data_IF_801618944299
#
_entry.id   IF_801618944299
#
_cell.length_a   1.000
_cell.length_b   1.000
_cell.length_c   1.000
_cell.angle_alpha   90.00
_cell.angle_beta   90.00
_cell.angle_gamma   90.00
#
_symmetry.space_group_name_H-M   'P 1'
#
loop_
_entity.id
_entity.type
_entity.pdbx_description
1 polymer ?
#
# COMPACT_ATOMS: atom_id res chain seq x y z
N UNK A 1 -11.45 -11.65 -12.30
CA UNK A 1 -9.59 -11.22 -12.00
C UNK A 1 -8.93 -11.88 -11.18
N UNK A 2 -7.84 -12.72 -11.55
CA UNK A 2 -7.08 -13.64 -10.51
C UNK A 2 -7.10 -13.31 -9.39
N UNK A 3 -7.48 -13.79 -8.30
CA UNK A 3 -7.36 -13.47 -6.85
C UNK A 3 -5.89 -14.05 -6.18
N UNK A 4 -5.30 -13.77 -5.48
CA UNK A 4 -4.22 -13.96 -4.61
C UNK A 4 -4.74 -14.30 -3.40
N UNK A 5 -4.45 -15.49 -1.96
CA UNK A 5 -4.92 -15.06 -0.51
C UNK A 5 -3.13 -14.11 -0.38
N UNK A 6 -4.14 -13.68 0.81
CA UNK A 6 -3.34 -11.89 1.63
C UNK A 6 -2.60 -12.65 2.53
N UNK A 7 -1.50 -13.60 2.29
CA UNK A 7 -0.28 -14.36 2.99
C UNK A 7 -1.12 -15.37 3.61
N UNK A 8 -1.05 -15.68 5.16
CA UNK A 8 -2.08 -16.78 5.79
C UNK A 8 -3.09 -16.46 6.79
N UNK A 9 -3.89 -15.03 5.94
CA UNK A 9 -5.16 -14.83 6.86
C UNK A 9 -6.45 -15.25 6.19
N UNK A 10 -6.11 -15.95 5.02
CA UNK A 10 -7.50 -16.15 4.47
C UNK A 10 -8.39 -15.37 3.67
N UNK A 11 -8.10 -14.11 3.10
CA UNK A 11 -8.51 -12.76 2.90
C UNK A 11 -8.07 -13.23 1.64
N UNK A 12 -9.03 -13.16 0.26
CA UNK A 12 -8.67 -13.31 -1.22
C UNK A 12 -8.70 -11.75 -1.50
N UNK A 13 -7.47 -11.13 -1.87
CA UNK A 13 -7.59 -10.24 -2.33
C UNK A 13 -7.22 -9.44 -4.13
N UNK A 14 -7.27 -8.96 -5.04
CA UNK A 14 -7.49 -8.79 -6.08
C UNK A 14 -5.79 -8.75 -6.87
N UNK A 15 -5.53 -8.53 -7.80
CA UNK A 15 -3.56 -8.25 -8.33
C UNK A 15 -3.44 -6.79 -7.53
N UNK A 16 -3.86 -6.36 -7.78
CA UNK A 16 -3.83 -4.50 -6.84
C UNK A 16 -4.27 -3.70 -5.99
N UNK A 17 -3.75 -3.36 -5.10
CA UNK A 17 -4.75 -3.13 -3.60
C UNK A 17 -4.83 -1.16 -3.83
N UNK A 18 -5.56 -0.30 -4.19
CA UNK A 18 -6.03 0.81 -4.32
C UNK A 18 -5.47 1.82 -2.74
N UNK A 19 -4.36 3.02 -2.96
CA UNK A 19 -4.30 3.66 -1.96
C UNK A 19 -5.13 4.52 -2.03
N UNK A 20 -5.73 4.88 -0.77
CA UNK A 20 -6.84 6.03 -0.13
C UNK A 20 -6.02 7.16 0.44
N UNK A 21 -5.09 7.06 0.20
CA UNK A 21 -3.84 8.53 0.37
C UNK A 21 -4.10 9.54 -0.49
N UNK A 22 -4.78 9.29 -1.28
CA UNK A 22 -4.99 10.61 -2.45
C UNK A 22 -6.81 11.56 -1.55
N UNK A 23 -7.53 10.52 -0.85
CA UNK A 23 -8.69 10.94 -0.39
C UNK A 23 -8.54 11.89 0.71
N UNK A 24 -9.45 13.31 0.40
CA UNK A 24 -9.17 14.27 1.51
C UNK A 24 -8.23 15.38 1.27
N UNK A 25 -7.26 15.23 0.25
CA UNK A 25 -6.24 15.97 -0.40
C UNK A 25 -6.42 15.82 -1.56
N UNK A 26 -5.77 14.99 -2.76
CA UNK A 26 -5.97 15.87 -4.11
C UNK A 26 -7.04 15.14 -4.71
N UNK A 27 -8.25 14.72 -4.04
CA UNK A 27 -9.09 14.30 -4.78
C UNK A 27 -10.52 14.41 -3.75
N UNK A 28 -11.12 14.82 -4.06
CA UNK A 28 -12.71 15.34 -3.31
C UNK A 28 -13.35 14.42 -3.32
N UNK A 29 -14.70 15.02 -2.24
CA UNK A 29 -15.15 13.59 -1.80
C UNK A 29 -16.01 12.83 -3.19
N UNK A 30 -17.25 13.72 -3.63
CA UNK A 30 -17.54 13.03 -4.58
C UNK A 30 -17.02 12.47 -6.17
N UNK A 31 -15.21 13.06 -6.10
CA UNK A 31 -14.66 12.25 -7.51
C UNK A 31 -14.20 11.15 -6.39
N UNK A 32 -13.77 10.81 -5.21
CA UNK A 32 -13.49 9.53 -3.97
C UNK A 32 -14.68 8.45 -4.75
N UNK A 33 -15.62 9.06 -4.15
CA UNK A 33 -16.99 7.99 -4.61
C UNK A 33 -17.36 6.91 -5.62
N UNK A 34 -17.16 8.09 -6.86
CA UNK A 34 -16.83 7.32 -7.88
C UNK A 34 -16.01 6.47 -8.29
N UNK A 35 -14.51 7.05 -7.67
CA UNK A 35 -13.39 6.49 -8.11
C UNK A 35 -13.84 4.81 -7.71
N UNK A 36 -14.21 4.81 -6.02
CA UNK A 36 -14.96 3.46 -4.83
C UNK A 36 -15.81 2.90 -6.03
N UNK A 37 -16.65 3.66 -6.46
CA UNK A 37 -17.74 2.71 -7.30
C UNK A 37 -17.10 2.25 -8.09
N UNK A 38 -16.50 2.95 -9.33
CA UNK A 38 -15.63 2.16 -10.50
C UNK A 38 -14.73 0.77 -9.64
N UNK A 39 -14.01 1.17 -8.83
CA UNK A 39 -13.47 -0.15 -8.07
C UNK A 39 -14.04 -1.39 -7.67
N UNK A 40 -14.73 -1.19 -7.61
CA UNK A 40 -15.94 -2.20 -7.23
C UNK A 40 -16.29 -3.11 -7.97
N UNK A 41 -17.17 -1.87 -9.20
CA UNK A 41 -17.50 -3.04 -10.48
C UNK A 41 -16.09 -3.40 -11.26
N UNK A 42 -14.70 -2.86 -11.42
CA UNK A 42 -13.92 -3.86 -11.94
C UNK A 42 -13.13 -4.75 -10.85
N UNK A 43 -13.75 -5.15 -9.26
CA UNK A 43 -13.31 -6.27 -8.85
C UNK A 43 -12.08 -5.77 -8.28
N UNK A 44 -11.71 -4.22 -8.57
CA UNK A 44 -10.11 -3.90 -7.58
C UNK A 44 -10.04 -3.37 -5.87
N UNK A 45 -11.48 -4.20 -5.51
CA UNK A 45 -11.93 -3.46 -4.02
C UNK A 45 -11.34 -3.55 -3.14
N UNK A 46 -9.92 -3.81 -3.10
CA UNK A 46 -9.00 -3.99 -1.75
C UNK A 46 -8.34 -2.69 -1.48
N UNK A 47 -8.62 -1.50 -0.36
CA UNK A 47 -8.40 -0.52 -0.73
C UNK A 47 -7.50 -0.52 1.03
N UNK A 48 -6.42 0.28 0.88
CA UNK A 48 -5.40 0.73 1.91
C UNK A 48 -5.53 2.04 2.29
N UNK A 49 -5.81 2.87 3.56
CA UNK A 49 -5.68 3.77 4.14
C UNK A 49 -4.89 3.87 5.57
N UNK A 50 -4.98 4.90 6.01
CA UNK A 50 -4.00 4.71 7.37
C UNK A 50 -5.30 6.29 8.35
N UNK A 51 -4.89 5.62 9.74
CA UNK A 51 -5.32 7.06 10.15
C UNK A 51 -4.75 8.39 9.99
N UNK A 52 -3.19 8.48 9.95
CA UNK A 52 -2.66 9.89 9.64
C UNK A 52 -3.05 10.20 8.25
N UNK A 53 -3.64 9.29 7.49
CA UNK A 53 -4.00 9.58 5.65
C UNK A 53 -4.28 10.95 5.59
N UNK A 54 -4.01 11.90 4.84
CA UNK A 54 -4.14 13.52 4.55
C UNK A 54 -3.91 14.32 5.21
N UNK A 55 -3.07 13.86 6.67
CA UNK A 55 -2.62 15.06 7.46
C UNK A 55 -1.59 16.26 6.95
N UNK A 56 -0.78 15.69 5.93
CA UNK A 56 0.12 16.24 5.41
C UNK A 56 -0.95 18.03 4.42
N UNK A 57 -1.88 17.35 4.03
CA UNK A 57 -2.89 18.36 3.31
C UNK A 57 -3.10 20.11 4.42
N UNK A 58 -2.76 21.17 3.44
CA UNK A 58 -3.13 22.13 4.79
C UNK A 58 -4.88 22.13 5.43
N UNK A 59 -4.71 22.35 6.87
CA UNK A 59 -6.25 22.32 7.42
C UNK A 59 -6.33 20.45 7.64
N UNK A 60 -5.89 19.78 7.05
CA UNK A 60 -6.18 18.29 7.63
C UNK A 60 -5.35 18.31 8.92
N UNK A 61 -6.10 17.28 9.97
CA UNK A 61 -5.52 16.58 10.76
C UNK A 61 -5.24 15.01 11.21
N UNK A 62 -5.38 14.48 10.49
CA UNK A 62 -5.34 12.84 9.65
C UNK A 62 -6.81 12.26 9.78
N UNK A 63 -6.93 11.12 9.34
CA UNK A 63 -8.28 10.69 9.39
C UNK A 63 -9.52 11.27 7.96
N UNK A 64 -9.10 12.38 7.84
CA UNK A 64 -9.91 12.78 6.16
C UNK A 64 -9.62 11.27 5.19
N UNK A 65 -9.27 10.89 5.16
CA UNK A 65 -8.99 9.25 3.89
C UNK A 65 -10.28 8.32 4.35
N UNK A 66 -9.71 8.40 5.51
CA UNK A 66 -10.77 6.53 6.64
C UNK A 66 -12.15 7.38 6.51
N UNK A 67 -12.57 8.75 6.61
CA UNK A 67 -13.80 9.74 6.53
C UNK A 67 -14.12 9.65 5.52
N UNK A 68 -13.67 9.91 4.24
CA UNK A 68 -13.88 9.71 2.78
C UNK A 68 -14.61 8.29 2.44
N UNK A 69 -13.75 7.21 2.89
CA UNK A 69 -14.71 5.82 3.07
C UNK A 69 -15.64 5.96 3.63
N UNK A 70 -15.72 5.99 4.91
CA UNK A 70 -16.61 5.82 6.21
C UNK A 70 -18.52 6.27 4.85
N UNK A 71 -18.02 7.67 4.62
CA UNK A 71 -19.19 8.49 3.93
C UNK A 71 -19.48 7.62 2.95
N UNK A 72 -18.57 6.91 2.02
CA UNK A 72 -19.18 6.23 0.93
C UNK A 72 -19.45 4.61 1.33
N UNK A 73 -19.15 3.94 2.17
CA UNK A 73 -19.68 3.00 3.17
C UNK A 73 -21.48 3.00 3.15
N UNK A 74 -21.24 4.05 4.53
CA UNK A 74 -22.73 4.68 5.05
C UNK A 74 -23.71 4.96 3.68
N UNK A 75 -23.11 5.58 2.22
CA UNK A 75 -24.08 5.79 1.06
C UNK A 75 -24.19 4.83 0.25
N UNK A 76 -23.48 3.71 0.39
CA UNK A 76 -23.49 2.84 -0.51
C UNK A 76 -23.94 1.34 -0.42
N UNK A 77 -24.20 1.33 1.04
CA UNK A 77 -23.90 -0.17 1.62
C UNK A 77 -23.40 -1.17 1.12
N UNK A 78 -22.06 -1.08 0.61
CA UNK A 78 -21.11 -1.70 0.16
C UNK A 78 -20.38 -2.05 0.87
N UNK A 79 -20.14 -2.34 2.20
CA UNK A 79 -18.72 -2.66 3.12
C UNK A 79 -18.61 -4.38 2.91
N UNK A 80 -19.53 -5.10 2.71
CA UNK A 80 -19.26 -6.29 2.35
C UNK A 80 -18.63 -6.74 1.54
N UNK A 81 -18.79 -5.60 -0.20
CA UNK A 81 -18.04 -5.83 -0.93
C UNK A 81 -16.73 -5.14 -1.43
N UNK A 82 -16.33 -4.89 -0.03
CA UNK A 82 -14.74 -3.89 -0.08
C UNK A 82 -13.91 -4.34 0.80
N UNK A 83 -12.35 -5.12 0.94
CA UNK A 83 -11.53 -5.18 1.86
C UNK A 83 -10.72 -4.04 2.43
N UNK A 84 -11.02 -3.63 3.31
CA UNK A 84 -10.48 -2.64 4.07
C UNK A 84 -8.88 -2.72 4.60
N UNK A 85 -7.89 -2.15 4.68
CA UNK A 85 -6.79 -2.04 5.34
C UNK A 85 -6.44 -0.63 5.87
N UNK A 86 -6.15 -0.21 7.07
CA UNK A 86 -6.15 0.63 7.81
C UNK A 86 -4.28 0.46 8.21
N UNK A 87 -3.89 1.77 9.40
CA UNK A 87 -3.24 1.74 9.94
C UNK A 87 -2.88 2.21 11.31
N UNK A 88 -2.11 2.10 12.27
CA UNK A 88 -2.05 3.10 13.31
C UNK A 88 -0.41 3.00 13.80
N UNK A 89 0.30 4.02 14.64
CA UNK A 89 1.17 4.38 14.56
C UNK A 89 1.70 5.30 14.24
N UNK A 90 1.75 5.89 13.24
CA UNK A 90 2.55 7.18 13.19
C UNK A 90 1.60 8.60 14.03
N UNK A 91 2.56 9.58 14.35
CA UNK A 91 1.85 10.55 15.19
C UNK A 91 1.14 11.13 14.31
N UNK A 92 -0.39 10.74 15.57
CA UNK A 92 -1.78 11.68 14.96
C UNK A 92 -1.79 13.03 16.09
N UNK A 93 -1.18 13.86 16.74
CA UNK A 93 -0.89 14.65 17.93
C UNK A 93 -0.66 13.90 18.90
N UNK A 94 -0.39 14.97 20.20
CA UNK A 94 0.35 14.93 21.11
C UNK A 94 -0.28 13.58 22.18
N UNK A 95 0.54 13.02 22.04
CA UNK A 95 -0.20 11.21 23.36
C UNK A 95 -0.40 10.24 22.50
N UNK A 96 -0.62 10.59 20.80
CA UNK A 96 -1.48 10.10 19.57
C UNK A 96 0.00 9.65 18.98
N UNK A 97 0.70 7.96 19.15
CA UNK A 97 1.49 7.91 18.43
C UNK A 97 1.99 6.36 19.02
N UNK A 98 3.05 5.64 18.19
CA UNK A 98 3.33 4.22 18.69
C UNK A 98 2.57 3.22 18.81
N UNK A 99 2.95 2.22 19.29
CA UNK A 99 2.15 0.77 19.12
C UNK A 99 1.71 0.38 20.92
N UNK A 100 1.93 1.16 21.47
CA UNK A 100 1.47 0.89 22.62
C UNK A 100 -0.08 -0.03 22.89
N UNK A 101 -0.39 -0.85 23.98
CA UNK A 101 -2.06 -1.50 24.25
C UNK A 101 -2.70 -0.63 24.23
N UNK A 102 -2.71 0.81 24.94
CA UNK A 102 -3.95 1.56 25.18
C UNK A 102 -3.74 2.44 24.03
N UNK A 103 -3.33 2.89 22.98
CA UNK A 103 -3.21 3.78 21.64
C UNK A 103 -3.70 3.26 21.00
N UNK A 104 -3.21 1.45 20.95
CA UNK A 104 -3.82 0.89 19.65
C UNK A 104 -5.77 0.72 19.72
N UNK A 105 -5.74 0.24 21.10
CA UNK A 105 -7.44 0.11 21.88
C UNK A 105 -7.82 1.53 21.23
N UNK A 106 -7.18 2.79 21.72
CA UNK A 106 -8.05 4.25 20.71
C UNK A 106 -8.00 4.01 19.59
N UNK A 107 -7.15 4.13 18.90
CA UNK A 107 -6.44 4.15 17.70
C UNK A 107 -8.01 3.38 17.14
N UNK A 108 -7.70 2.11 17.40
CA UNK A 108 -8.97 1.27 16.23
C UNK A 108 -10.24 1.74 16.07
N UNK A 109 -10.65 1.96 17.54
CA UNK A 109 -12.25 2.83 17.74
C UNK A 109 -12.05 3.72 16.89
N UNK A 110 -11.02 4.68 16.67
CA UNK A 110 -11.25 6.01 16.38
C UNK A 110 -11.17 5.91 14.66
N UNK A 111 -10.66 5.15 14.21
CA UNK A 111 -11.01 4.38 13.23
C UNK A 111 -11.62 3.41 12.44
N UNK A 112 -12.60 2.55 13.06
CA UNK A 112 -14.13 2.49 13.24
C UNK A 112 -15.10 3.26 12.93
N UNK A 113 -14.73 4.60 13.78
CA UNK A 113 -15.70 5.57 13.70
C UNK A 113 -15.96 6.18 12.45
N UNK A 114 -14.49 6.74 12.28
CA UNK A 114 -14.22 7.33 11.01
C UNK A 114 -15.03 6.34 9.68
N UNK A 115 -14.55 4.95 9.66
CA UNK A 115 -14.97 4.09 8.40
C UNK A 115 -16.00 3.85 9.10
N UNK A 116 -16.92 4.25 10.11
CA UNK A 116 -18.37 4.02 9.95
C UNK A 116 -18.74 2.60 9.59
N UNK A 117 -17.87 1.52 10.30
CA UNK A 117 -17.52 -0.06 9.85
C UNK A 117 -17.74 -0.27 11.73
N UNK A 118 -18.12 -1.57 11.62
CA UNK A 118 -17.98 -2.72 12.89
C UNK A 118 -16.71 -3.52 12.60
N UNK A 119 -16.03 -3.55 11.93
CA UNK A 119 -14.61 -4.25 11.56
C UNK A 119 -13.70 -4.05 10.34
N UNK A 120 -12.63 -4.02 10.53
CA UNK A 120 -11.41 -3.87 9.85
C UNK A 120 -10.80 -5.13 8.98
N UNK A 121 -10.22 -5.41 7.85
CA UNK A 121 -10.26 -6.56 7.24
C UNK A 121 -8.36 -6.78 7.58
N UNK A 122 -7.72 -5.74 7.22
CA UNK A 122 -6.26 -5.87 7.40
C UNK A 122 -6.39 -4.84 8.67
N UNK A 123 -5.45 -4.60 9.92
CA UNK A 123 -5.06 -3.51 10.75
C UNK A 123 -3.37 -3.81 10.51
N UNK A 124 -2.77 -2.78 10.29
CA UNK A 124 -1.62 -2.88 10.22
C UNK A 124 -0.50 -1.54 11.27
N UNK A 125 0.80 -2.26 11.86
CA UNK A 125 1.54 -1.49 12.11
C UNK A 125 2.40 -0.51 11.15
N UNK A 126 1.94 0.80 11.30
CA UNK A 126 2.22 1.63 10.15
C UNK A 126 3.95 2.26 10.34
N UNK A 127 4.57 1.79 11.46
CA UNK A 127 6.08 2.01 12.04
C UNK A 127 6.63 0.81 12.85
N UNK A 128 7.67 0.52 12.87
CA UNK A 128 8.13 0.04 14.45
C UNK A 128 7.91 0.61 15.47
N UNK A 129 8.06 0.29 16.47
CA UNK A 129 7.61 1.38 18.12
C UNK A 129 8.53 0.37 18.93
N UNK A 130 10.17 1.15 19.05
CA UNK A 130 10.92 0.07 19.76
C UNK A 130 10.92 0.51 21.04
N UNK A 131 10.01 1.64 21.79
CA UNK A 131 9.52 1.70 22.81
C UNK A 131 8.57 0.79 23.57
N UNK A 132 8.15 0.11 22.82
CA UNK A 132 7.04 -0.96 23.62
C UNK A 132 7.08 -2.21 23.31
N UNK A 133 7.33 -3.24 23.94
CA UNK A 133 7.64 -4.27 23.92
C UNK A 133 6.50 -4.96 22.95
N UNK A 134 7.33 -5.83 21.67
CA UNK A 134 6.95 -6.79 21.29
C UNK A 134 5.28 -7.62 21.41
N UNK A 135 5.78 -8.33 22.66
CA UNK A 135 4.80 -8.79 23.27
C UNK A 135 3.63 -8.21 23.68
N UNK A 136 3.41 -7.05 23.85
CA UNK A 136 2.60 -6.00 24.31
C UNK A 136 1.35 -5.32 23.52
N UNK A 137 2.28 -5.23 22.33
CA UNK A 137 2.04 -4.76 20.81
C UNK A 137 1.29 -6.26 19.77
N UNK A 138 1.43 -6.77 20.22
CA UNK A 138 0.95 -8.34 19.08
C UNK A 138 -0.06 -8.68 20.32
N UNK A 139 0.06 -8.62 21.65
CA UNK A 139 -1.07 -9.12 22.41
C UNK A 139 -2.59 -8.05 22.45
N UNK A 140 -2.20 -6.98 22.13
CA UNK A 140 -3.27 -5.74 22.02
C UNK A 140 -3.69 -5.72 20.52
N UNK A 141 -3.49 -6.40 19.64
CA UNK A 141 -3.73 -7.04 18.18
C UNK A 141 -4.49 -8.00 18.53
N UNK A 142 -4.04 -9.01 19.27
CA UNK A 142 -4.44 -10.31 19.17
C UNK A 142 -6.04 -9.79 19.87
N UNK A 143 -5.95 -9.34 20.97
CA UNK A 143 -7.59 -8.80 21.63
C UNK A 143 -8.09 -8.65 20.54
N UNK A 144 -7.86 -7.69 19.65
CA UNK A 144 -8.86 -6.87 18.62
C UNK A 144 -9.40 -8.04 17.88
N UNK A 145 -8.33 -9.12 17.32
CA UNK A 145 -9.35 -9.83 16.28
C UNK A 145 -10.37 -10.96 17.16
N UNK A 146 -9.75 -11.28 18.70
CA UNK A 146 -10.76 -12.19 19.47
C UNK A 146 -12.13 -11.49 19.62
N UNK A 147 -11.93 -10.18 19.93
CA UNK A 147 -13.08 -9.13 20.00
C UNK A 147 -13.90 -9.11 18.46
N UNK A 148 -13.34 -9.29 17.40
CA UNK A 148 -14.23 -9.26 16.19
C UNK A 148 -14.08 -8.28 15.39
N UNK A 149 -13.17 -7.50 15.78
CA UNK A 149 -12.90 -5.85 15.37
C UNK A 149 -11.94 -5.85 14.22
N UNK A 150 -11.00 -6.76 14.05
CA UNK A 150 -9.78 -6.82 12.93
C UNK A 150 -9.48 -8.21 12.97
N UNK A 151 -9.59 -8.83 11.50
CA UNK A 151 -9.45 -9.85 10.97
C UNK A 151 -8.00 -10.53 10.68
N UNK A 152 -7.62 -9.67 9.87
CA UNK A 152 -5.83 -9.84 9.70
C UNK A 152 -5.25 -8.48 10.41
N UNK A 153 -3.72 -8.82 10.42
CA UNK A 153 -2.67 -7.64 11.41
C UNK A 153 -2.06 -7.76 10.19
N UNK A 154 -0.85 -6.85 10.25
CA UNK A 154 0.02 -6.86 9.33
C UNK A 154 0.88 -5.64 9.69
N UNK A 155 2.39 -5.81 9.15
CA UNK A 155 3.58 -4.76 9.80
C UNK A 155 4.03 -4.04 8.38
N UNK A 156 4.20 -2.85 8.21
CA UNK A 156 5.03 -1.74 7.15
C UNK A 156 5.77 -1.06 7.81
N UNK A 157 7.23 -0.71 7.38
CA UNK A 157 8.64 -0.33 7.72
C UNK A 157 9.17 -0.70 9.15
N UNK A 158 8.98 -2.08 9.19
CA UNK A 158 9.43 -3.12 9.65
C UNK A 158 11.25 -3.50 8.79
N UNK A 159 12.67 -3.68 9.66
CA UNK A 159 13.31 -4.20 9.05
C UNK A 159 13.32 -5.73 9.23
N UNK A 160 13.94 -6.43 8.27
CA UNK A 160 13.68 -8.05 8.56
C UNK A 160 13.90 -8.49 10.11
N UNK A 161 15.26 -8.33 10.56
CA UNK A 161 14.93 -8.88 11.80
C UNK A 161 14.17 -8.77 12.83
N UNK A 162 13.78 -7.69 12.80
CA UNK A 162 12.44 -6.87 13.74
C UNK A 162 10.98 -7.61 13.22
N UNK A 163 10.94 -7.92 11.89
CA UNK A 163 9.93 -8.60 11.32
C UNK A 163 10.02 -10.31 11.94
N UNK A 164 11.11 -10.32 12.24
CA UNK A 164 11.24 -12.29 12.39
C UNK A 164 11.43 -11.49 14.09
N UNK A 165 11.69 -11.17 14.21
CA UNK A 165 11.65 -11.32 15.75
C UNK A 165 10.32 -11.06 16.06
N UNK A 166 9.35 -10.46 15.55
CA UNK A 166 7.64 -10.01 15.70
C UNK A 166 6.95 -11.20 15.61
N UNK A 167 7.27 -12.01 14.61
CA UNK A 167 6.89 -13.65 14.15
C UNK A 167 6.79 -14.14 15.30
N UNK A 168 8.39 -14.45 15.36
CA UNK A 168 8.97 -15.73 16.77
C UNK A 168 7.72 -15.55 18.20
N UNK A 169 7.37 -14.02 18.28
CA UNK A 169 7.30 -13.72 19.72
C UNK A 169 5.52 -14.03 19.27
N UNK A 170 5.25 -13.53 18.39
CA UNK A 170 3.80 -14.19 18.01
C UNK A 170 3.38 -15.96 18.56
N UNK A 171 4.44 -16.36 17.98
CA UNK A 171 4.30 -17.82 17.89
C UNK A 171 4.53 -18.46 19.58
N UNK A 172 5.71 -18.14 19.82
CA UNK A 172 5.74 -18.31 21.47
C UNK A 172 4.94 -18.16 22.51
N UNK A 173 3.96 -17.20 22.40
CA UNK A 173 3.33 -16.71 22.98
C UNK A 173 1.51 -16.98 22.51
N UNK A 174 1.58 -17.72 21.41
CA UNK A 174 0.19 -18.11 21.27
C UNK A 174 -0.77 -16.86 20.55
N UNK A 175 -0.21 -15.78 20.12
CA UNK A 175 -0.88 -14.86 19.75
C UNK A 175 -0.92 -14.69 18.00
N UNK A 176 -1.69 -13.49 17.84
CA UNK A 176 -1.74 -13.42 16.31
C UNK A 176 -0.44 -12.90 15.88
N UNK A 177 -0.58 -13.62 14.46
CA UNK A 177 0.79 -12.58 13.76
C UNK A 177 0.60 -11.73 12.90
N UNK A 178 1.72 -11.20 12.40
CA UNK A 178 1.40 -10.63 10.97
C UNK A 178 1.89 -11.19 10.05
N UNK A 179 0.64 -11.26 9.46
CA UNK A 179 -0.13 -12.19 7.97
C UNK A 179 0.68 -11.12 6.70
N UNK A 180 0.93 -10.08 6.86
CA UNK A 180 1.51 -8.90 5.66
C UNK A 180 2.33 -8.09 6.30
N UNK A 181 3.19 -7.85 5.23
CA UNK A 181 4.41 -7.19 4.60
C UNK A 181 3.79 -5.93 3.74
N UNK A 182 4.03 -4.98 4.36
CA UNK A 182 3.93 -3.36 3.53
C UNK A 182 5.18 -3.06 3.62
N UNK A 183 6.27 -2.78 2.69
CA UNK A 183 7.91 -2.19 2.19
C UNK A 183 7.24 -1.23 0.80
N UNK A 184 8.37 -0.38 1.21
CA UNK A 184 8.69 0.37 -0.46
C UNK A 184 9.22 -0.56 -0.86
N UNK A 185 8.38 -0.42 -2.19
CA UNK A 185 9.39 -1.26 -3.37
C UNK A 185 9.08 -1.35 -5.19
N UNK A 186 9.52 -0.92 -5.98
CA UNK A 186 9.43 -0.56 -7.24
C UNK A 186 10.59 -1.11 -7.97
N UNK A 187 10.61 -0.12 -9.30
CA UNK A 187 11.74 -0.94 -10.21
C UNK A 187 12.96 0.66 -9.93
N UNK A 188 12.46 1.49 -9.00
CA UNK A 188 13.95 2.44 -8.56
C UNK A 188 14.11 1.81 -6.93
N UNK A 189 12.83 1.89 -6.45
CA UNK A 189 13.38 1.19 -4.74
C UNK A 189 13.55 0.02 -4.89
N UNK A 190 14.48 -1.01 -5.33
CA UNK A 190 14.65 -1.97 -5.38
C UNK A 190 15.17 -2.69 -3.76
N UNK A 191 16.95 -2.32 -3.38
CA UNK A 191 17.34 -2.78 -2.74
C UNK A 191 16.66 -3.40 -1.41
N UNK A 192 15.67 -1.88 -0.53
CA UNK A 192 15.58 -2.16 0.81
C UNK A 192 14.41 -3.58 1.48
N UNK A 193 13.65 -3.81 0.03
CA UNK A 193 12.87 -4.76 0.03
C UNK A 193 13.78 -6.46 -0.89
N UNK A 194 14.65 -6.15 -1.66
CA UNK A 194 15.13 -7.74 -1.85
C UNK A 194 16.37 -8.18 -1.18
N UNK A 195 17.18 -7.28 -0.38
CA UNK A 195 18.58 -7.84 -0.09
C UNK A 195 17.86 -8.26 1.50
N UNK A 196 17.06 -8.11 2.29
CA UNK A 196 16.61 -9.19 3.50
C UNK A 196 15.10 -9.03 3.48
N UNK A 197 14.07 -8.59 3.56
CA UNK A 197 12.96 -8.46 3.79
C UNK A 197 11.99 -9.22 2.48
N UNK A 198 12.78 -9.77 1.61
CA UNK A 198 11.99 -10.84 0.10
C UNK A 198 11.74 -12.10 1.09
N UNK A 199 12.77 -12.18 1.20
CA UNK A 199 13.16 -13.84 1.87
C UNK A 199 12.39 -14.28 3.24
N UNK A 200 12.24 -13.25 3.61
CA UNK A 200 11.40 -13.22 5.35
C UNK A 200 10.49 -13.65 4.97
N UNK A 201 9.47 -12.91 3.93
CA UNK A 201 7.96 -12.75 3.47
C UNK A 201 7.95 -14.00 3.16
N UNK A 202 8.72 -14.84 1.98
CA UNK A 202 8.33 -15.84 1.36
C UNK A 202 8.87 -16.93 2.72
N UNK A 203 9.76 -17.31 3.08
CA UNK A 203 9.65 -18.03 4.49
C UNK A 203 8.60 -18.02 5.51
N UNK A 204 8.28 -16.94 5.59
CA UNK A 204 7.26 -17.11 6.74
C UNK A 204 5.86 -16.47 6.11
N UNK A 205 5.59 -16.85 4.80
CA UNK A 205 4.63 -16.86 3.75
C UNK A 205 3.37 -15.57 4.16
N UNK A 206 4.20 -14.64 4.37
CA UNK A 206 3.53 -13.13 3.98
C UNK A 206 3.01 -12.51 3.25
N UNK A 207 1.65 -12.28 3.22
CA UNK A 207 1.02 -11.13 1.90
C UNK A 207 1.72 -9.88 2.03
N UNK A 208 2.30 -9.77 0.41
CA UNK A 208 3.36 -8.68 0.37
C UNK A 208 1.94 -7.25 -0.21
N UNK A 209 1.92 -6.26 0.37
CA UNK A 209 1.28 -5.02 -0.56
C UNK A 209 2.07 -4.08 -0.68
N UNK A 210 2.97 -3.75 -1.49
CA UNK A 210 4.43 -2.56 -1.14
C UNK A 210 3.52 -1.28 -1.50
N UNK A 211 3.90 -0.13 -1.01
CA UNK A 211 3.63 0.97 -1.63
C UNK A 211 4.70 2.00 -2.50
N UNK A 212 4.29 2.74 -2.88
CA UNK A 212 5.12 3.56 -3.58
C UNK A 212 5.74 2.51 -5.07
N UNK A 213 4.27 1.78 -5.30
CA UNK A 213 4.52 0.87 -6.76
C UNK A 213 5.11 1.53 -7.81
N UNK A 214 4.38 3.13 -8.34
CA UNK A 214 4.91 4.10 -9.23
C UNK A 214 5.96 5.01 -8.76
N UNK A 215 6.98 4.97 -7.78
CA UNK A 215 7.93 5.93 -7.28
C UNK A 215 7.32 7.82 -7.25
N UNK A 216 6.19 7.53 -6.67
CA UNK A 216 5.35 8.97 -6.21
C UNK A 216 4.81 9.74 -7.79
N UNK A 217 5.13 8.49 -9.06
CA UNK A 217 4.46 9.13 -9.72
C UNK A 217 5.55 9.10 -11.35
N UNK A 218 6.88 8.95 -10.73
CA UNK A 218 8.06 8.88 -11.71
C UNK A 218 7.87 8.18 -12.54
N UNK A 219 7.36 6.82 -12.15
CA UNK A 219 7.36 5.65 -13.29
C UNK A 219 6.45 5.96 -14.49
N UNK A 220 5.39 6.83 -14.02
CA UNK A 220 4.52 7.05 -15.43
C UNK A 220 5.28 7.51 -16.65
N UNK A 221 6.36 8.03 -16.43
CA UNK A 221 7.36 8.51 -17.50
C UNK A 221 6.42 10.09 -17.74
N UNK A 222 6.01 10.85 -16.83
CA UNK A 222 5.97 12.43 -17.18
C UNK A 222 6.86 13.24 -16.43
N UNK A 223 8.06 12.54 -16.01
CA UNK A 223 9.01 13.50 -15.58
C UNK A 223 10.05 13.72 -16.22
N UNK A 224 10.65 14.57 -17.13
CA UNK A 224 11.57 13.98 -18.13
C UNK A 224 12.77 15.38 -17.95
N UNK A 225 12.80 16.11 -17.36
CA UNK A 225 13.41 17.51 -16.94
C UNK A 225 12.99 18.07 -15.99
N UNK A 226 13.76 19.08 -15.14
CA UNK A 226 13.39 19.76 -14.22
C UNK A 226 12.02 21.25 -14.24
N UNK A 227 11.68 20.98 -15.52
CA UNK A 227 10.74 21.93 -16.12
C UNK A 227 9.31 21.16 -15.76
N UNK A 228 9.31 19.53 -15.62
CA UNK A 228 8.62 19.03 -15.07
C UNK A 228 7.86 18.76 -13.70
N UNK A 229 8.48 19.93 -13.21
CA UNK A 229 8.52 19.92 -11.26
C UNK A 229 7.05 20.40 -11.40
N UNK A 230 6.06 21.45 -11.80
CA UNK A 230 4.53 21.93 -11.53
C UNK A 230 3.77 20.74 -12.21
N UNK A 231 3.87 19.47 -12.11
CA UNK A 231 3.29 18.36 -13.05
C UNK A 231 2.38 18.10 -11.89
N UNK A 232 2.87 18.26 -10.87
CA UNK A 232 1.62 17.49 -9.73
C UNK A 232 2.51 18.52 -8.00
N UNK A 233 1.80 17.90 -7.06
CA UNK A 233 1.94 18.96 -5.39
C UNK A 233 3.21 18.23 -5.24
N UNK A 234 3.33 17.06 -5.68
CA UNK A 234 4.86 16.23 -5.64
C UNK A 234 6.17 16.61 -6.17
N UNK A 235 5.68 17.29 -6.99
CA UNK A 235 6.68 17.09 -8.65
C UNK A 235 7.99 17.31 -8.45
N UNK A 236 8.40 18.41 -7.38
CA UNK A 236 9.99 18.99 -7.01
C UNK A 236 10.70 17.55 -5.90
N UNK A 237 10.21 17.17 -5.07
CA UNK A 237 10.21 16.08 -4.41
C UNK A 237 10.61 15.07 -5.78
N UNK A 238 9.89 14.48 -6.60
CA UNK A 238 9.93 13.37 -7.41
C UNK A 238 11.23 13.89 -8.43
N UNK A 239 11.59 15.13 -8.69
CA UNK A 239 12.44 15.39 -9.79
C UNK A 239 13.72 15.44 -8.88
N UNK A 240 13.55 15.98 -8.03
CA UNK A 240 15.28 15.92 -7.19
C UNK A 240 15.35 14.45 -6.60
N UNK A 241 14.36 14.12 -6.57
CA UNK A 241 14.88 12.09 -5.62
C UNK A 241 15.24 11.11 -7.34
N UNK A 242 14.41 11.27 -8.32
CA UNK A 242 14.50 10.41 -9.05
C UNK A 242 14.65 10.48 -10.50
N UNK A 243 14.97 12.07 -11.02
CA UNK A 243 15.71 12.12 -12.04
C UNK A 243 17.26 12.53 -12.22
N UNK A 244 17.60 11.63 -12.41
CA UNK A 244 19.37 11.32 -12.19
C UNK A 244 19.29 9.62 -13.61
N UNK A 245 20.98 9.45 -13.36
CA UNK A 245 21.12 8.42 -14.82
C UNK A 245 20.21 7.66 -14.72
N UNK A 246 20.26 6.87 -13.58
CA UNK A 246 19.22 5.70 -13.21
C UNK A 246 17.77 5.52 -13.69
N UNK A 247 17.46 6.43 -13.15
CA UNK A 247 15.88 6.87 -13.52
C UNK A 247 15.57 7.23 -14.35
N UNK A 248 16.53 7.95 -15.33
CA UNK A 248 16.51 8.58 -17.04
C UNK A 248 16.62 6.50 -17.62
N UNK A 249 17.57 5.63 -17.32
CA UNK A 249 17.60 4.76 -17.50
C UNK A 249 16.91 3.59 -17.44
N UNK A 250 16.31 3.48 -16.24
CA UNK A 250 14.78 3.29 -16.29
C UNK A 250 13.46 3.62 -16.62
N UNK A 251 13.44 5.10 -17.25
CA UNK A 251 12.40 5.38 -18.09
C UNK A 251 12.31 4.55 -19.63
N UNK A 252 13.59 4.85 -20.13
CA UNK A 252 14.13 4.51 -21.55
C UNK A 252 13.49 3.29 -21.45
N UNK A 253 14.18 2.32 -20.52
CA UNK A 253 13.59 0.45 -20.78
C UNK A 253 11.96 0.86 -20.55
N UNK A 254 11.65 1.41 -19.58
CA UNK A 254 9.71 1.20 -19.58
C UNK A 254 9.07 2.06 -21.08
N UNK A 255 9.77 2.78 -21.75
CA UNK A 255 9.29 3.28 -22.56
C UNK A 255 9.09 2.26 -24.12
N UNK A 256 10.72 1.43 -24.50
CA UNK A 256 10.73 0.56 -24.79
C UNK A 256 9.49 -0.24 -24.85
N UNK A 257 9.56 -0.97 -23.51
CA UNK A 257 7.99 -1.46 -23.46
C UNK A 257 7.03 -1.61 -23.49
N UNK A 258 6.37 0.13 -23.08
CA UNK A 258 5.56 0.31 -23.58
C UNK A 258 4.72 0.76 -24.97
N UNK A 259 5.86 0.93 -25.53
CA UNK A 259 5.81 0.65 -27.09
C UNK A 259 5.59 -0.73 -27.86
N UNK A 260 6.75 -1.70 -27.52
CA UNK A 260 6.16 -3.59 -27.67
C UNK A 260 4.84 -4.08 -27.31
N UNK A 261 4.27 -3.11 -26.16
CA UNK A 261 3.26 -3.98 -25.90
C UNK A 261 1.87 -2.97 -26.19
N UNK A 262 1.87 -1.64 -26.41
CA UNK A 262 0.83 -0.88 -26.62
C UNK A 262 0.22 -0.14 -25.59
N UNK A 263 1.16 0.18 -24.50
CA UNK A 263 0.49 0.33 -23.39
C UNK A 263 1.03 1.69 -22.62
N UNK A 264 1.07 1.87 -21.26
CA UNK A 264 1.94 3.02 -20.94
C UNK A 264 3.07 2.52 -19.99
N UNK A 265 4.06 3.37 -19.83
CA UNK A 265 5.35 2.88 -18.37
C UNK A 265 4.45 2.57 -17.46
N UNK A 266 3.92 3.52 -16.55
CA UNK A 266 2.93 2.90 -15.58
C UNK A 266 2.27 1.35 -15.33
N UNK A 267 1.62 1.06 -16.59
CA UNK A 267 1.16 0.01 -17.05
C UNK A 267 2.14 -1.36 -17.21
N UNK A 268 3.21 -1.08 -17.29
CA UNK A 268 4.64 -1.61 -16.95
C UNK A 268 5.12 -1.98 -15.87
N UNK A 269 5.18 -0.91 -15.27
CA UNK A 269 5.97 -0.61 -13.95
C UNK A 269 5.16 -1.81 -13.06
N UNK A 270 3.59 -1.81 -13.06
CA UNK A 270 2.47 -2.09 -12.17
C UNK A 270 2.53 -3.63 -12.74
N UNK A 271 2.91 -4.15 -14.05
CA UNK A 271 2.91 -5.48 -14.55
C UNK A 271 4.10 -5.95 -14.17
N UNK A 272 4.86 -5.37 -13.90
CA UNK A 272 6.48 -5.98 -13.44
C UNK A 272 6.51 -6.27 -11.75
N UNK A 273 5.57 -5.63 -11.02
CA UNK A 273 5.37 -5.68 -9.58
C UNK A 273 4.44 -7.11 -9.74
N UNK A 274 3.36 -7.22 -10.30
CA UNK A 274 2.04 -8.31 -10.23
C UNK A 274 3.15 -9.33 -10.36
N UNK A 275 3.62 -9.95 -11.61
CA UNK A 275 4.61 -10.71 -12.20
C UNK A 275 5.79 -11.16 -10.80
N UNK A 276 5.99 -10.41 -9.82
CA UNK A 276 6.83 -10.92 -8.77
C UNK A 276 6.32 -12.03 -8.03
N UNK A 277 6.87 -13.12 -7.80
CA UNK A 277 5.73 -14.12 -7.43
C UNK A 277 5.66 -13.68 -5.35
N UNK A 278 7.02 -12.91 -5.07
CA UNK A 278 6.55 -12.40 -3.96
C UNK A 278 5.72 -11.26 -3.81
N UNK A 279 5.15 -11.05 -4.53
CA UNK A 279 4.47 -9.72 -4.38
C UNK A 279 3.06 -10.27 -4.36
N UNK A 280 2.18 -10.03 -3.49
CA UNK A 280 0.71 -10.16 -3.71
C UNK A 280 -0.04 -9.21 -4.80
N UNK A 281 -0.19 -7.87 -3.83
CA UNK A 281 -1.09 -6.48 -4.84
C UNK A 281 -0.23 -5.28 -4.49
N UNK A 282 0.36 -4.89 -5.25
CA UNK A 282 0.96 -3.91 -5.01
C UNK A 282 0.18 -2.21 -5.01
N UNK A 283 0.54 -1.74 -4.31
CA UNK A 283 -0.73 -0.52 -4.10
C UNK A 283 -0.09 0.75 -4.80
N UNK A 284 -1.46 1.23 -5.72
CA UNK A 284 -1.41 2.71 -6.48
C UNK A 284 -2.27 3.07 -6.38
N UNK A 285 -2.45 4.55 -6.78
CA UNK A 285 -4.03 5.00 -6.47
C UNK A 285 -3.99 6.01 -7.69
N UNK A 286 -5.45 6.59 -8.12
CA UNK A 286 -5.47 7.31 -8.50
C UNK A 286 -6.58 8.33 -8.55
N UNK A 287 -6.15 9.32 -9.38
CA UNK A 287 -6.89 10.73 -9.40
C UNK A 287 -7.82 11.18 -9.96
N UNK A 288 -8.22 10.17 -10.89
CA UNK A 288 -9.06 10.53 -12.29
C UNK A 288 -9.89 8.96 -12.30
N UNK A 289 -10.89 8.87 -13.16
CA UNK A 289 -11.32 7.33 -14.00
C UNK A 289 -10.63 7.12 -14.78
N UNK A 290 -10.33 8.28 -15.37
CA UNK A 290 -8.92 7.92 -16.55
C UNK A 290 -7.65 7.29 -16.09
N UNK A 291 -7.54 7.73 -14.95
CA UNK A 291 -6.02 6.56 -14.03
C UNK A 291 -6.50 5.53 -14.16
N UNK A 292 -7.33 5.42 -13.37
CA UNK A 292 -8.30 4.11 -12.50
C UNK A 292 -8.46 2.96 -13.40
N UNK A 293 -8.87 3.25 -15.11
CA UNK A 293 -8.79 2.43 -16.25
C UNK A 293 -7.53 1.46 -16.40
N UNK A 294 -6.34 2.94 -16.44
CA UNK A 294 -5.08 2.42 -16.86
C UNK A 294 -4.83 1.20 -15.85
N UNK A 295 -5.22 1.40 -14.52
CA UNK A 295 -4.50 0.66 -13.23
C UNK A 295 -5.54 -0.84 -13.74
N UNK A 296 -6.80 -0.84 -14.12
CA UNK A 296 -7.37 -1.90 -14.82
C UNK A 296 -6.75 -2.58 -15.55
N UNK A 297 -6.15 -2.26 -16.95
CA UNK A 297 -5.31 -2.47 -17.86
C UNK A 297 -4.10 -2.99 -17.22
N UNK A 298 -3.72 -2.78 -16.53
CA UNK A 298 -2.01 -3.48 -15.74
C UNK A 298 -2.50 -4.84 -15.17
N UNK A 299 -3.34 -4.78 -14.56
CA UNK A 299 -3.89 -6.14 -13.97
C UNK A 299 -3.83 -7.43 -15.04
N UNK A 300 -4.21 -6.85 -16.47
CA UNK A 300 -4.43 -7.57 -17.78
C UNK A 300 -3.10 -8.07 -18.11
N UNK A 301 -1.95 -6.92 -18.05
CA UNK A 301 -1.20 -7.33 -18.77
C UNK A 301 -0.27 -8.75 -18.09
N UNK A 302 0.50 -9.33 -19.16
CA UNK A 302 1.65 -10.42 -19.03
C UNK A 302 2.27 -10.06 -20.00
N UNK A 303 3.96 -9.77 -19.04
CA UNK A 303 4.99 -9.23 -19.87
C UNK A 303 5.99 -10.17 -19.67
N UNK A 304 6.75 -10.51 -20.88
CA UNK A 304 7.43 -11.88 -21.23
C UNK A 304 8.54 -12.11 -19.97
N UNK A 305 9.12 -13.09 -19.69
CA UNK A 305 10.11 -13.90 -19.09
C UNK A 305 11.62 -13.03 -19.17
N UNK A 306 11.63 -12.45 -20.75
CA UNK A 306 12.63 -11.74 -21.43
C UNK A 306 13.08 -10.46 -20.99
N UNK A 307 11.41 -9.84 -21.11
CA UNK A 307 11.38 -8.32 -20.78
C UNK A 307 11.50 -7.99 -19.26
N UNK A 308 10.54 -8.94 -18.15
CA UNK A 308 11.17 -8.68 -16.87
C UNK A 308 12.58 -8.91 -16.92
N UNK A 309 13.32 -9.75 -17.61
CA UNK A 309 14.73 -9.51 -16.79
C UNK A 309 15.29 -8.32 -17.52
N UNK A 310 14.94 -7.57 -18.97
CA UNK A 310 15.25 -6.65 -19.24
C UNK A 310 15.22 -5.04 -18.03
N UNK A 311 13.60 -5.29 -17.58
CA UNK A 311 13.65 -4.17 -16.68
C UNK A 311 13.89 -4.16 -15.02
N UNK A 312 15.04 -5.50 -14.94
CA UNK A 312 15.11 -5.94 -13.88
C UNK A 312 17.22 -5.26 -14.01
N UNK A 313 16.86 -5.62 -15.32
CA UNK A 313 18.87 -5.08 -15.74
C UNK A 313 19.07 -3.29 -15.70
N UNK A 314 17.79 -3.13 -16.50
CA UNK A 314 17.72 -1.24 -16.22
C UNK A 314 17.78 -0.74 -15.17
N UNK A 315 16.60 -1.49 -13.94
CA UNK A 315 16.44 -0.75 -12.51
C UNK A 315 17.50 -1.66 -11.68
N UNK A 316 18.88 -2.14 -12.04
CA UNK A 316 20.05 -2.49 -11.28
C UNK A 316 20.14 -1.60 -10.40
N UNK A 317 21.00 -1.27 -9.51
CA UNK A 317 21.96 -0.52 -8.30
C UNK A 317 23.03 -0.69 -9.16
N UNK A 318 24.26 0.55 -9.68
CA UNK A 318 25.64 0.00 -10.31
C UNK A 318 26.05 -0.20 -8.77
#
# INVERSE_FOLDING_TARGET
MIKKELGRSGIQVPALTFGGNVFGWTVDEATSFSLLDALVANQLNFIDTADVYSSWAAGNKGGESETVIGNWLKKSGKREQVIIATKVGKPMGAGKQGLSPRYIRQAVEDSLRRLQTDYIDLYQSHDDDRDTPLTETLAAFDELIKAGKVRAIGASNYQADRLVEALQVSEQNGLARYDTLQPEYNLYAREGYEKALEAVAQQHGLGVINFFSLASGFLTGKYRSVKDIGKSQRGDTIVTRYLNPRGLRILAALDQMADKYRTTPAQISLAWLIARPSITAPIVSATSLQQLDELVGATRLQLQAADIRALDEASRVG
#
